data_IF_118438782136
#
_entry.id   IF_118438782136
#
_cell.length_a   1.000
_cell.length_b   1.000
_cell.length_c   1.000
_cell.angle_alpha   90.00
_cell.angle_beta   90.00
_cell.angle_gamma   90.00
#
_symmetry.space_group_name_H-M   'P 1'
#
loop_
_entity.id
_entity.type
_entity.pdbx_description
1 polymer ?
#
# COMPACT_ATOMS: atom_id res chain seq x y z
N UNK A 1 40.49 -4.19 23.50
CA UNK A 1 39.53 -5.28 23.51
C UNK A 1 37.99 -4.54 23.17
N UNK A 2 37.66 -4.87 21.86
CA UNK A 2 36.44 -4.58 21.81
C UNK A 2 35.37 -5.31 21.88
N UNK A 3 34.19 -4.89 22.60
CA UNK A 3 33.15 -6.20 22.59
C UNK A 3 32.31 -5.57 21.26
N UNK A 4 31.48 -6.73 21.26
CA UNK A 4 30.51 -6.68 19.58
C UNK A 4 29.49 -7.33 20.30
N UNK A 5 28.37 -6.59 20.26
CA UNK A 5 27.02 -6.90 20.60
C UNK A 5 26.19 -8.21 19.21
N UNK A 6 26.19 -9.15 19.82
CA UNK A 6 25.40 -10.49 18.73
C UNK A 6 24.03 -10.23 18.53
N UNK A 7 23.21 -9.08 19.16
CA UNK A 7 21.73 -8.91 18.68
C UNK A 7 21.91 -7.35 18.70
N UNK A 8 20.70 -6.79 18.41
CA UNK A 8 20.56 -5.14 18.49
C UNK A 8 20.00 -4.54 19.53
N UNK A 9 20.12 -3.31 19.79
CA UNK A 9 19.44 -3.28 21.67
C UNK A 9 20.05 -2.34 22.09
N UNK A 10 19.67 -1.87 23.11
CA UNK A 10 19.97 -0.66 24.41
C UNK A 10 21.33 -1.85 25.15
N UNK A 11 22.14 -1.23 25.02
CA UNK A 11 23.54 -1.42 25.74
C UNK A 11 23.48 -0.77 27.29
N UNK A 12 23.02 -1.54 28.32
CA UNK A 12 23.49 -1.36 29.66
C UNK A 12 24.46 -1.96 30.80
N UNK A 13 24.93 -1.54 31.54
CA UNK A 13 26.04 -1.80 32.25
C UNK A 13 24.71 -2.00 33.67
N UNK A 14 25.17 -3.52 33.77
CA UNK A 14 25.18 -4.50 35.44
C UNK A 14 26.36 -4.91 36.14
N UNK A 15 26.49 -4.36 36.83
CA UNK A 15 28.00 -4.17 37.27
C UNK A 15 29.22 -4.28 36.24
N UNK A 16 29.82 -5.58 36.34
CA UNK A 16 30.87 -5.42 35.46
C UNK A 16 30.57 -6.53 33.74
N UNK A 17 29.34 -6.33 34.18
CA UNK A 17 28.59 -6.64 32.77
C UNK A 17 28.21 -6.67 31.55
N UNK A 18 28.14 -5.95 30.68
CA UNK A 18 27.36 -4.65 29.36
C UNK A 18 26.34 -6.06 29.15
N UNK A 19 25.07 -5.43 29.01
CA UNK A 19 23.87 -6.70 28.52
C UNK A 19 22.94 -5.32 27.46
N UNK A 20 22.99 -6.32 26.09
CA UNK A 20 21.92 -5.58 25.55
C UNK A 20 20.80 -5.95 25.73
N UNK A 21 19.76 -4.91 26.13
CA UNK A 21 17.99 -4.83 25.81
C UNK A 21 17.75 -4.71 24.69
N UNK A 22 16.56 -5.66 23.97
CA UNK A 22 16.31 -6.03 22.78
C UNK A 22 15.21 -5.28 22.96
N UNK A 23 14.33 -5.29 24.04
CA UNK A 23 13.34 -4.74 24.46
C UNK A 23 13.38 -3.28 25.47
N UNK A 24 12.69 -1.97 25.02
CA UNK A 24 12.96 -0.94 26.10
C UNK A 24 11.77 -0.75 26.64
N UNK A 25 11.39 -0.58 28.03
CA UNK A 25 10.05 0.15 28.33
C UNK A 25 10.16 1.75 29.14
N UNK A 26 9.69 2.57 28.45
CA UNK A 26 9.21 3.87 28.40
C UNK A 26 8.16 4.05 29.72
N UNK A 27 8.62 4.50 30.36
CA UNK A 27 7.68 5.00 31.48
C UNK A 27 7.01 6.62 31.51
N UNK A 28 5.73 6.74 30.94
CA UNK A 28 5.43 8.26 30.81
C UNK A 28 5.01 7.99 29.35
N UNK A 29 5.11 10.07 28.92
CA UNK A 29 4.54 10.26 27.36
C UNK A 29 6.25 10.74 27.15
N UNK A 30 5.99 10.24 25.53
CA UNK A 30 7.10 10.97 24.80
C UNK A 30 6.20 12.49 24.03
N UNK A 31 7.22 13.51 24.59
CA UNK A 31 6.11 14.64 25.02
C UNK A 31 7.77 15.50 24.82
N UNK A 32 7.69 16.84 24.64
CA UNK A 32 8.69 18.15 24.30
C UNK A 32 9.78 17.51 25.25
N UNK A 33 9.39 17.14 26.26
CA UNK A 33 10.64 17.13 27.50
C UNK A 33 11.69 15.74 27.28
N UNK A 34 11.07 14.61 26.52
CA UNK A 34 11.25 13.66 25.81
C UNK A 34 12.23 13.43 24.60
N UNK A 35 11.65 14.60 23.77
CA UNK A 35 12.35 14.55 22.44
C UNK A 35 11.92 13.35 21.51
N UNK A 36 11.87 13.41 20.53
CA UNK A 36 12.15 12.54 19.26
C UNK A 36 12.83 11.38 20.10
N UNK A 37 12.85 9.98 19.54
CA UNK A 37 12.82 8.46 20.02
C UNK A 37 13.39 8.23 18.55
N UNK A 38 14.28 7.78 18.76
CA UNK A 38 15.05 6.57 17.99
C UNK A 38 16.17 5.65 18.37
N UNK A 39 15.71 4.31 18.31
CA UNK A 39 15.88 3.00 18.84
C UNK A 39 16.41 1.65 18.03
N UNK A 40 17.47 1.14 17.93
CA UNK A 40 17.40 -0.25 17.41
C UNK A 40 17.21 -1.39 18.32
N UNK A 41 15.92 -1.46 18.68
CA UNK A 41 15.21 -2.11 19.90
C UNK A 41 13.66 -2.00 19.57
N UNK A 42 12.84 -3.10 20.33
CA UNK A 42 11.41 -3.00 20.33
C UNK A 42 11.12 -2.10 21.42
N UNK A 43 10.49 -0.98 21.37
CA UNK A 43 10.38 0.34 22.23
C UNK A 43 8.95 0.13 22.45
N UNK A 44 8.57 0.02 24.12
CA UNK A 44 6.87 -0.06 24.59
C UNK A 44 7.23 1.26 25.41
N UNK A 45 5.66 2.15 25.35
CA UNK A 45 5.62 3.63 25.95
C UNK A 45 4.30 2.96 26.36
N UNK A 46 4.59 3.88 27.68
CA UNK A 46 3.64 3.43 28.66
C UNK A 46 2.50 4.26 28.75
N UNK A 47 2.94 5.23 28.31
CA UNK A 47 1.86 7.00 28.00
C UNK A 47 1.71 6.98 26.65
N UNK A 48 1.48 8.24 26.59
CA UNK A 48 0.96 8.82 25.01
C UNK A 48 2.14 9.19 24.06
N UNK A 49 1.77 9.45 22.73
CA UNK A 49 2.77 10.09 21.88
C UNK A 49 1.95 11.64 21.58
N UNK A 50 2.91 12.92 22.34
CA UNK A 50 2.40 14.26 21.80
C UNK A 50 3.17 14.35 20.76
N UNK A 51 1.93 15.57 20.44
CA UNK A 51 2.48 16.32 18.93
C UNK A 51 4.03 17.24 18.61
N UNK A 52 4.05 16.81 17.35
CA UNK A 52 5.15 17.41 16.41
C UNK A 52 6.21 16.20 17.31
N UNK A 53 6.03 14.89 17.85
CA UNK A 53 7.23 13.81 18.05
C UNK A 53 7.67 13.27 16.95
N UNK A 54 8.34 12.50 16.90
CA UNK A 54 8.82 10.89 15.73
C UNK A 54 9.43 10.09 16.60
N UNK A 55 9.07 9.29 16.46
CA UNK A 55 9.57 7.88 17.53
C UNK A 55 9.81 6.83 16.35
N UNK A 56 11.14 6.42 16.11
CA UNK A 56 11.62 5.20 15.14
C UNK A 56 11.99 4.31 15.93
N UNK A 57 11.35 2.89 15.17
CA UNK A 57 12.13 1.99 16.44
C UNK A 57 12.56 0.47 15.02
N UNK A 58 14.03 0.08 15.53
CA UNK A 58 13.93 -0.93 14.27
C UNK A 58 12.99 -2.18 14.57
N UNK A 59 12.53 -2.56 15.74
CA UNK A 59 11.60 -3.55 15.33
C UNK A 59 9.99 -3.01 16.20
N UNK A 60 9.89 -3.69 16.82
CA UNK A 60 8.02 -3.20 17.37
C UNK A 60 8.16 -2.33 18.20
N UNK A 61 7.22 -1.98 17.88
CA UNK A 61 6.45 -0.18 18.84
C UNK A 61 5.24 -0.67 19.32
N UNK A 62 5.05 -0.34 20.63
CA UNK A 62 4.01 -0.69 21.44
C UNK A 62 3.27 0.97 21.76
N UNK A 63 2.50 1.30 22.16
CA UNK A 63 2.11 2.46 23.01
C UNK A 63 0.49 2.22 23.80
N UNK A 64 0.51 2.29 24.58
CA UNK A 64 -0.41 2.31 25.44
C UNK A 64 -1.73 3.47 25.98
N UNK A 65 -0.82 4.41 25.36
CA UNK A 65 -1.82 5.72 25.64
C UNK A 65 -2.20 6.09 24.25
N UNK A 66 -2.40 7.68 23.68
CA UNK A 66 -3.02 7.99 22.42
C UNK A 66 -1.80 8.57 21.66
N UNK A 67 -2.19 8.73 20.53
CA UNK A 67 -0.77 9.33 19.42
C UNK A 67 -1.70 10.62 19.00
N UNK A 68 -1.15 11.99 19.08
CA UNK A 68 -1.84 13.37 18.34
C UNK A 68 -0.75 13.84 17.53
N UNK A 69 -0.89 13.26 16.58
CA UNK A 69 -0.22 14.51 15.48
C UNK A 69 1.61 14.29 15.42
N UNK A 70 1.67 12.87 15.60
CA UNK A 70 3.08 12.42 16.17
C UNK A 70 3.30 11.72 14.58
N UNK A 71 4.71 11.53 14.52
CA UNK A 71 5.06 10.24 13.33
C UNK A 71 5.61 9.21 14.15
N UNK A 72 5.19 7.83 14.12
CA UNK A 72 5.74 6.93 14.24
C UNK A 72 6.21 5.72 13.02
N UNK A 73 7.21 5.02 13.32
CA UNK A 73 7.89 4.10 12.74
C UNK A 73 8.06 2.70 13.21
N UNK A 74 7.67 1.89 12.70
CA UNK A 74 8.30 0.40 13.33
C UNK A 74 8.71 -0.29 12.24
N UNK A 75 10.09 -0.91 12.70
CA UNK A 75 10.15 -1.96 11.32
C UNK A 75 9.22 -3.30 11.51
N UNK A 76 9.30 -3.65 12.62
CA UNK A 76 8.51 -4.45 12.89
C UNK A 76 6.80 -3.97 12.96
N UNK A 77 6.33 -4.75 13.78
CA UNK A 77 4.87 -4.11 14.07
C UNK A 77 4.58 -3.00 14.97
N UNK A 78 3.40 -2.15 14.98
CA UNK A 78 2.57 -0.96 15.36
C UNK A 78 1.58 -0.96 16.53
N UNK A 79 1.91 -0.88 18.07
CA UNK A 79 0.60 -1.12 18.35
C UNK A 79 0.21 -0.28 19.18
N UNK A 80 -0.59 0.40 19.14
CA UNK A 80 -1.62 1.83 19.50
C UNK A 80 -2.89 1.19 20.51
N UNK A 81 -2.78 1.38 21.99
CA UNK A 81 -3.85 0.85 22.73
C UNK A 81 -5.34 1.95 22.44
N UNK A 82 -4.43 3.24 22.72
CA UNK A 82 -5.74 4.28 21.94
C UNK A 82 -6.06 4.62 20.98
N UNK A 83 -5.90 6.15 20.84
CA UNK A 83 -6.38 6.58 19.43
C UNK A 83 -5.49 7.65 18.81
N UNK A 84 -5.23 7.15 17.60
CA UNK A 84 -4.52 7.77 16.67
C UNK A 84 -4.89 9.06 16.08
N UNK A 85 -4.75 10.25 16.13
CA UNK A 85 -5.43 11.71 15.05
C UNK A 85 -4.02 12.50 14.82
N UNK A 86 -4.75 12.67 13.40
CA UNK A 86 -3.48 13.67 13.00
C UNK A 86 -2.36 13.28 12.64
N UNK A 87 -1.70 12.03 12.68
CA UNK A 87 -0.75 11.25 12.79
C UNK A 87 -0.32 10.42 11.59
N UNK A 88 0.86 10.24 11.44
CA UNK A 88 1.76 9.18 10.56
C UNK A 88 1.90 7.66 11.39
N UNK A 89 1.76 7.00 10.59
CA UNK A 89 1.64 5.28 11.46
C UNK A 89 2.40 4.37 10.21
N UNK A 90 3.59 4.09 10.47
CA UNK A 90 4.42 2.99 9.67
C UNK A 90 4.80 1.90 10.22
N UNK A 91 3.90 0.72 9.95
CA UNK A 91 4.35 -0.58 10.46
C UNK A 91 5.46 -1.57 8.91
N UNK A 92 6.13 -1.81 9.46
CA UNK A 92 7.51 -2.85 8.54
C UNK A 92 8.53 -1.69 7.50
N UNK A 93 8.56 -0.78 8.51
CA UNK A 93 9.60 0.44 8.12
C UNK A 93 9.43 0.34 6.35
N UNK A 94 10.81 0.38 6.09
CA UNK A 94 10.89 0.65 4.66
C UNK A 94 10.57 -0.71 3.86
N UNK A 95 9.84 -1.91 4.37
CA UNK A 95 8.78 -2.72 3.66
C UNK A 95 7.72 -2.64 3.02
N UNK A 96 7.15 -2.07 4.19
CA UNK A 96 5.61 -1.20 3.60
C UNK A 96 5.91 -0.60 2.51
N UNK A 97 6.27 0.66 2.18
CA UNK A 97 7.06 0.88 0.91
C UNK A 97 7.20 0.53 -0.43
N UNK A 98 8.39 -0.44 0.57
CA UNK A 98 8.15 -1.52 -1.05
C UNK A 98 7.35 -2.49 -1.59
N UNK A 99 6.34 -2.73 -0.20
CA UNK A 99 4.52 -3.40 -0.82
C UNK A 99 3.84 -2.54 -1.55
N UNK A 100 3.94 -1.39 -0.98
CA UNK A 100 2.96 -0.25 -1.73
C UNK A 100 3.50 -0.21 -3.56
N UNK A 101 4.83 0.25 -3.61
CA UNK A 101 4.95 -0.28 -4.70
C UNK A 101 4.43 -1.30 -5.63
N UNK A 102 5.15 -2.75 -5.05
CA UNK A 102 4.94 -3.35 -5.51
C UNK A 102 3.29 -3.52 -5.71
N UNK A 103 2.37 -3.18 -4.70
CA UNK A 103 0.85 -3.32 -5.39
C UNK A 103 0.82 -2.16 -6.50
N UNK A 104 0.82 -1.35 -6.81
CA UNK A 104 1.11 -0.35 -8.11
C UNK A 104 1.81 -0.68 -9.08
N UNK A 105 2.56 -1.86 -9.18
CA UNK A 105 3.57 -2.61 -10.12
C UNK A 105 2.88 -3.74 -10.85
N UNK A 106 2.00 -4.45 -9.83
CA UNK A 106 0.87 -5.92 -9.77
C UNK A 106 0.68 -6.29 -11.06
N UNK A 107 -0.19 -5.29 -11.01
CA UNK A 107 -1.71 -4.86 -11.97
C UNK A 107 -0.77 -4.40 -13.63
N UNK A 108 0.40 -3.61 -13.31
CA UNK A 108 0.91 -3.07 -14.72
C UNK A 108 1.46 -4.00 -15.63
N UNK A 109 2.44 -4.82 -15.09
CA UNK A 109 3.39 -6.02 -15.61
C UNK A 109 2.40 -6.89 -16.32
N UNK A 110 1.35 -7.08 -16.32
CA UNK A 110 0.19 -8.42 -16.76
C UNK A 110 -0.22 -7.34 -17.50
N UNK A 111 -0.91 -6.14 -17.72
CA UNK A 111 -1.36 -5.45 -18.43
C UNK A 111 -0.60 -5.54 -19.86
N UNK A 112 0.38 -4.79 -19.67
CA UNK A 112 1.69 -4.53 -20.60
C UNK A 112 2.35 -5.84 -21.15
N UNK A 113 2.40 -6.85 -20.66
CA UNK A 113 2.52 -8.08 -21.34
C UNK A 113 1.55 -8.53 -22.33
N UNK A 114 0.28 -7.70 -22.15
CA UNK A 114 -0.89 -8.14 -23.00
C UNK A 114 -0.87 -7.49 -23.96
N UNK A 115 -0.45 -5.60 -23.86
CA UNK A 115 -0.36 -5.03 -24.44
C UNK A 115 1.14 -5.49 -25.56
N UNK A 116 1.94 -5.34 -24.94
CA UNK A 116 2.43 -6.20 -26.28
C UNK A 116 2.41 -6.90 -27.55
N UNK A 117 1.74 -7.80 -26.92
CA UNK A 117 1.10 -8.91 -27.85
C UNK A 117 0.45 -8.45 -28.76
N UNK A 118 -0.66 -7.74 -28.21
CA UNK A 118 -1.90 -7.03 -29.15
C UNK A 118 -1.04 -6.06 -29.74
N UNK A 119 0.00 -5.17 -29.34
CA UNK A 119 1.01 -4.50 -30.80
C UNK A 119 1.38 -4.99 -31.79
N UNK A 120 2.38 -6.34 -31.33
CA UNK A 120 3.01 -7.19 -32.59
C UNK A 120 1.47 -7.77 -33.42
N UNK A 121 0.29 -8.03 -33.07
CA UNK A 121 -0.52 -8.58 -33.67
C UNK A 121 -1.06 -7.19 -34.50
N UNK A 122 -1.24 -6.20 -34.38
CA UNK A 122 -1.50 -5.45 -34.94
C UNK A 122 -0.83 -4.99 -36.13
N UNK A 123 0.39 -4.85 -35.43
CA UNK A 123 1.37 -4.44 -36.89
C UNK A 123 1.89 -5.92 -37.68
N UNK A 124 1.59 -7.18 -37.45
CA UNK A 124 2.16 -7.98 -38.62
C UNK A 124 0.61 -8.27 -39.06
N UNK A 125 -0.35 -8.10 -39.03
CA UNK A 125 -1.58 -8.03 -39.26
C UNK A 125 -1.89 -6.66 -40.37
N UNK A 126 -1.22 -5.60 -40.12
CA UNK A 126 -1.36 -4.85 -41.03
C UNK A 126 -0.53 -4.73 -42.16
N UNK A 127 1.24 -5.13 -41.87
CA UNK A 127 1.84 -5.75 -43.21
C UNK A 127 1.35 -6.95 -43.70
N UNK A 128 0.34 -7.67 -43.66
CA UNK A 128 0.10 -8.60 -44.21
C UNK A 128 -0.90 -8.25 -44.77
N UNK A 129 -1.71 -7.05 -45.11
CA UNK A 129 -2.28 -6.55 -45.41
C UNK A 129 -1.74 -4.97 -46.63
N UNK A 130 -0.69 -5.46 -46.58
CA UNK A 130 0.28 -4.43 -47.63
C UNK A 130 0.18 -2.78 -46.77
N UNK A 131 -0.25 -2.85 -45.95
CA UNK A 131 -0.15 -1.37 -45.07
C UNK A 131 1.15 -0.97 -43.94
N UNK A 132 1.75 -0.40 -43.54
CA UNK A 132 2.55 0.30 -42.52
C UNK A 132 2.23 0.69 -41.18
N UNK A 133 1.93 -0.20 -40.58
CA UNK A 133 1.81 0.25 -38.93
C UNK A 133 2.94 0.41 -37.91
N UNK A 134 3.41 1.60 -37.33
CA UNK A 134 4.28 2.18 -36.70
C UNK A 134 4.29 1.61 -35.45
N UNK A 135 5.05 0.95 -34.24
CA UNK A 135 4.57 0.27 -33.09
C UNK A 135 4.04 1.40 -32.07
N UNK A 136 4.84 2.26 -32.37
CA UNK A 136 4.42 3.60 -31.25
C UNK A 136 2.72 4.44 -31.33
N UNK A 137 2.19 4.05 -32.63
CA UNK A 137 0.78 4.34 -33.09
C UNK A 137 0.32 3.30 -32.75
N UNK A 138 0.23 1.77 -33.02
CA UNK A 138 -0.56 0.67 -32.27
C UNK A 138 -0.51 1.05 -30.73
N UNK A 139 0.76 1.21 -30.01
CA UNK A 139 0.60 1.78 -28.66
C UNK A 139 -0.32 2.66 -28.37
N UNK A 140 -0.04 3.70 -29.03
CA UNK A 140 -1.09 4.77 -28.54
C UNK A 140 -2.27 4.81 -28.49
N UNK A 141 -3.08 3.81 -29.76
CA UNK A 141 -4.16 3.43 -29.84
C UNK A 141 -4.95 2.99 -28.99
N UNK A 142 -4.21 1.43 -27.96
CA UNK A 142 -4.20 1.22 -27.29
C UNK A 142 -4.61 1.22 -25.74
N UNK A 143 -3.56 2.45 -25.55
CA UNK A 143 -3.51 3.34 -24.43
C UNK A 143 -4.56 4.26 -24.68
N UNK A 144 -4.72 4.91 -25.59
CA UNK A 144 -6.09 6.04 -25.71
C UNK A 144 -7.46 5.10 -25.66
N UNK A 145 -7.72 3.29 -25.79
CA UNK A 145 -8.41 2.91 -25.95
C UNK A 145 -9.39 1.81 -24.81
N UNK A 146 -8.70 0.44 -25.10
CA UNK A 146 -9.12 -0.24 -24.00
C UNK A 146 -7.85 -0.65 -22.73
N UNK A 147 -7.17 -0.10 -23.08
CA UNK A 147 -6.11 -0.24 -22.00
C UNK A 147 -5.51 1.04 -21.39
N UNK A 148 -6.12 2.48 -21.48
CA UNK A 148 -6.38 3.12 -20.80
C UNK A 148 -6.08 3.23 -19.18
N UNK A 149 -6.01 2.46 -18.84
CA UNK A 149 -5.97 1.99 -17.18
C UNK A 149 -4.45 1.96 -16.61
N UNK A 150 -3.61 1.30 -17.41
CA UNK A 150 -1.98 1.22 -17.73
C UNK A 150 -1.78 2.77 -17.37
N UNK A 151 -1.93 3.70 -18.23
CA UNK A 151 -1.22 5.26 -17.77
C UNK A 151 -1.49 5.79 -16.40
N UNK A 152 -3.00 5.39 -15.79
CA UNK A 152 -3.10 5.46 -14.35
C UNK A 152 -2.12 4.56 -13.70
N UNK A 153 -2.35 3.03 -13.76
CA UNK A 153 -1.46 2.27 -12.44
C UNK A 153 -0.21 3.28 -12.98
N UNK A 154 0.75 3.23 -14.12
CA UNK A 154 1.65 4.05 -14.28
C UNK A 154 2.08 5.36 -13.63
N UNK A 155 0.60 6.39 -13.79
CA UNK A 155 0.90 7.32 -12.71
C UNK A 155 0.94 7.19 -11.14
N UNK A 156 0.47 6.03 -11.20
CA UNK A 156 0.28 5.52 -9.20
C UNK A 156 1.72 5.39 -8.85
N UNK A 157 2.29 4.58 -10.05
CA UNK A 157 3.66 4.03 -9.98
C UNK A 157 4.69 5.39 -9.27
N UNK A 158 4.68 6.18 -10.14
CA UNK A 158 5.46 7.26 -10.28
C UNK A 158 5.12 7.99 -8.78
N UNK A 159 3.82 8.07 -8.28
CA UNK A 159 3.20 8.64 -7.40
C UNK A 159 3.81 8.13 -5.54
N UNK A 160 3.39 7.17 -6.16
CA UNK A 160 4.23 6.40 -4.51
C UNK A 160 5.93 6.56 -4.53
N UNK A 161 6.69 6.78 -6.40
CA UNK A 161 7.98 6.91 -5.89
C UNK A 161 8.40 8.26 -5.42
N UNK A 162 7.47 9.19 -5.90
CA UNK A 162 7.67 10.88 -5.71
C UNK A 162 7.67 10.66 -4.18
N UNK A 163 5.88 10.41 -3.16
CA UNK A 163 5.70 10.40 -2.34
C UNK A 163 6.87 9.42 -1.13
N UNK A 164 7.46 8.96 -1.49
CA UNK A 164 8.67 8.30 -0.44
C UNK A 164 9.84 8.81 -0.76
N UNK A 165 10.30 9.46 -1.76
CA UNK A 165 11.57 9.51 -2.72
C UNK A 165 12.35 8.07 -3.58
N UNK A 166 12.82 8.41 -4.46
CA UNK A 166 13.60 7.28 -5.27
C UNK A 166 14.49 6.82 -4.19
N UNK A 167 15.22 7.40 -3.28
CA UNK A 167 15.99 6.16 -2.72
C UNK A 167 15.70 5.21 -1.45
N UNK A 168 14.37 5.75 -1.21
CA UNK A 168 13.80 4.40 -0.83
C UNK A 168 14.10 2.78 -1.28
N UNK A 169 13.61 3.12 -2.72
CA UNK A 169 13.64 1.88 -3.54
C UNK A 169 15.05 1.38 -4.37
N UNK A 170 15.00 0.46 -4.56
CA UNK A 170 16.27 -0.02 -5.82
C UNK A 170 16.42 0.75 -6.65
N UNK A 171 17.70 1.07 -7.46
CA UNK A 171 18.08 1.88 -8.05
C UNK A 171 17.39 1.29 -9.47
N UNK A 172 17.65 -0.14 -9.88
CA UNK A 172 17.34 -0.39 -10.93
C UNK A 172 15.47 -0.50 -11.06
N UNK A 173 14.99 -0.86 -9.81
CA UNK A 173 13.45 -0.39 -10.04
C UNK A 173 12.56 0.34 -10.30
N UNK A 174 13.11 1.85 -9.80
CA UNK A 174 12.68 2.87 -10.22
C UNK A 174 13.30 3.52 -11.51
N UNK A 175 14.33 3.10 -11.77
CA UNK A 175 14.89 3.48 -13.42
C UNK A 175 13.93 2.08 -14.57
N UNK A 176 13.65 0.93 -13.95
CA UNK A 176 12.41 0.60 -15.27
C UNK A 176 11.26 1.10 -15.26
N UNK A 177 10.74 1.52 -13.82
CA UNK A 177 9.33 2.34 -13.78
C UNK A 177 9.52 3.58 -14.81
N UNK A 178 10.36 4.58 -14.59
CA UNK A 178 10.46 5.37 -15.39
C UNK A 178 10.68 5.09 -16.87
N UNK A 179 11.31 4.27 -17.15
CA UNK A 179 11.42 3.61 -18.39
C UNK A 179 10.38 3.25 -19.08
N UNK A 180 9.55 2.78 -18.50
CA UNK A 180 7.72 2.07 -18.90
C UNK A 180 6.93 3.31 -19.14
N UNK A 181 6.90 4.43 -17.88
CA UNK A 181 6.50 5.53 -17.61
C UNK A 181 6.34 6.31 -18.87
N UNK A 182 8.02 6.66 -19.30
CA UNK A 182 7.99 7.41 -20.51
C UNK A 182 7.87 6.65 -21.91
N UNK A 183 8.00 5.47 -21.87
CA UNK A 183 7.01 5.01 -23.21
C UNK A 183 5.69 4.95 -22.94
N UNK A 184 5.01 4.39 -21.94
CA UNK A 184 3.71 4.44 -22.13
C UNK A 184 2.75 5.51 -21.59
N UNK A 185 3.45 6.83 -21.27
CA UNK A 185 2.62 8.06 -20.65
C UNK A 185 3.11 9.17 -21.28
N UNK A 186 4.34 8.75 -22.16
CA UNK A 186 5.28 10.18 -22.81
C UNK A 186 5.21 9.77 -23.81
N UNK A 187 6.37 10.45 -24.44
CA UNK A 187 7.18 10.98 -25.86
C UNK A 187 7.70 9.74 -26.22
N UNK A 188 8.39 8.97 -25.30
CA UNK A 188 8.87 7.62 -25.95
C UNK A 188 8.11 6.70 -26.85
N UNK A 189 7.20 6.38 -26.77
CA UNK A 189 5.97 5.51 -27.88
C UNK A 189 6.30 6.22 -29.40
N UNK A 190 6.62 7.18 -29.32
CA UNK A 190 6.75 7.70 -30.87
C UNK A 190 8.38 6.86 -31.43
N UNK A 191 9.32 6.90 -30.44
CA UNK A 191 10.68 6.49 -30.51
C UNK A 191 10.55 5.12 -30.51
N UNK A 192 9.43 4.02 -30.52
CA UNK A 192 9.07 2.84 -30.55
C UNK A 192 10.09 2.17 -32.00
N UNK A 193 10.90 1.94 -32.76
CA UNK A 193 11.17 1.31 -34.08
C UNK A 193 10.91 0.15 -33.86
N UNK A 194 10.65 -1.17 -33.03
CA UNK A 194 10.55 -2.61 -32.61
C UNK A 194 9.37 -2.77 -31.63
N UNK A 195 8.90 -3.39 -31.83
CA UNK A 195 8.20 -4.37 -30.39
C UNK A 195 8.80 -5.23 -29.69
N UNK A 196 10.10 -5.63 -30.17
CA UNK A 196 11.41 -6.01 -29.14
C UNK A 196 11.33 -5.07 -28.00
N UNK A 197 11.73 -3.56 -28.09
CA UNK A 197 11.85 -2.78 -27.33
C UNK A 197 11.02 -2.73 -26.03
N UNK A 198 9.75 -2.83 -26.25
CA UNK A 198 8.57 -2.68 -25.34
C UNK A 198 8.89 -4.44 -24.83
N UNK A 199 9.05 -4.99 -25.23
CA UNK A 199 9.25 -6.36 -25.05
C UNK A 199 10.48 -6.38 -23.67
N UNK A 200 11.24 -5.52 -24.03
CA UNK A 200 12.68 -5.76 -23.46
C UNK A 200 12.43 -4.84 -21.59
N UNK A 201 11.32 -3.79 -22.35
CA UNK A 201 11.12 -3.14 -21.13
C UNK A 201 10.17 -3.80 -20.15
N UNK A 202 9.27 -4.55 -20.55
CA UNK A 202 8.31 -5.18 -19.54
C UNK A 202 8.73 -6.14 -18.84
N UNK A 203 9.78 -6.79 -20.11
CA UNK A 203 10.99 -8.09 -18.82
C UNK A 203 11.78 -7.58 -17.73
N UNK A 204 12.53 -6.35 -18.52
CA UNK A 204 13.40 -5.91 -17.32
C UNK A 204 12.45 -5.36 -15.81
N UNK A 205 11.11 -4.40 -16.33
CA UNK A 205 9.97 -4.16 -14.98
C UNK A 205 9.81 -5.40 -14.36
N UNK A 206 9.44 -6.84 -14.95
CA UNK A 206 9.20 -7.66 -14.39
C UNK A 206 10.29 -8.40 -13.44
N UNK A 207 11.57 -8.46 -14.02
CA UNK A 207 13.10 -9.06 -13.26
C UNK A 207 12.94 -7.86 -11.60
N UNK A 208 12.70 -6.78 -11.89
CA UNK A 208 12.84 -5.71 -10.65
C UNK A 208 11.60 -5.80 -10.15
N UNK A 209 9.86 -6.69 -10.24
CA UNK A 209 9.37 -6.96 -9.16
C UNK A 209 9.77 -8.24 -8.79
N UNK A 210 10.35 -8.94 -9.54
CA UNK A 210 10.16 -10.07 -8.73
C UNK A 210 11.44 -10.39 -7.94
N UNK A 211 12.61 -9.33 -8.54
CA UNK A 211 13.83 -9.13 -7.51
C UNK A 211 13.12 -8.81 -5.68
N UNK A 212 12.45 -7.19 -5.77
CA UNK A 212 11.89 -6.65 -5.00
C UNK A 212 10.93 -7.87 -3.85
N UNK A 213 10.09 -8.22 -4.40
CA UNK A 213 9.29 -9.90 -4.32
C UNK A 213 10.41 -10.23 -2.96
N UNK A 214 11.25 -11.20 -3.56
CA UNK A 214 12.02 -11.94 -2.68
C UNK A 214 12.91 -11.57 -2.23
N UNK A 215 13.04 -9.41 -1.39
CA UNK A 215 13.78 -9.33 -0.82
C UNK A 215 12.68 -8.93 0.18
N UNK A 216 11.16 -9.31 0.31
CA UNK A 216 10.30 -8.79 0.93
C UNK A 216 10.65 -9.97 2.39
N UNK A 217 10.67 -9.10 4.16
CA UNK A 217 10.28 -9.61 5.03
C UNK A 217 9.06 -9.92 5.33
N UNK A 218 8.64 -10.92 6.89
CA UNK A 218 7.36 -10.56 7.16
C UNK A 218 6.70 -9.89 6.88
N UNK A 219 5.07 -9.67 6.96
CA UNK A 219 4.46 -9.00 6.81
C UNK A 219 4.45 -8.16 8.54
N UNK A 220 4.14 -6.76 8.29
CA UNK A 220 3.84 -6.31 9.88
C UNK A 220 2.55 -5.43 9.72
N UNK A 221 1.59 -5.59 11.11
CA UNK A 221 0.67 -5.47 10.96
C UNK A 221 0.88 -4.05 12.23
N UNK A 222 -0.65 -3.01 12.15
CA UNK A 222 -1.13 -2.02 12.25
C UNK A 222 -1.81 -2.57 13.54
N UNK A 223 -1.99 -2.21 14.72
CA UNK A 223 -3.04 -2.33 15.10
C UNK A 223 -3.40 -0.84 16.38
N UNK A 224 -4.85 -0.45 16.09
CA UNK A 224 -4.85 0.60 17.28
C UNK A 224 -6.85 0.29 17.57
N UNK A 225 -7.13 1.58 18.45
CA UNK A 225 -8.39 1.48 18.35
C UNK A 225 -9.37 2.09 17.98
N UNK A 226 -8.06 3.31 17.34
CA UNK A 226 -9.21 4.82 16.47
C UNK A 226 -8.45 4.89 15.26
N UNK A 227 -8.66 5.56 14.42
CA UNK A 227 -7.56 6.26 13.31
C UNK A 227 -9.15 7.84 13.04
N UNK A 228 -8.03 9.00 13.14
CA UNK A 228 -8.86 10.27 12.35
C UNK A 228 -7.68 11.18 11.79
N UNK A 229 -8.14 11.23 10.63
CA UNK A 229 -7.29 12.00 9.51
C UNK A 229 -5.84 11.55 9.93
N UNK A 230 -5.33 10.33 9.98
CA UNK A 230 -4.21 9.82 9.68
C UNK A 230 -3.52 8.96 8.40
N UNK A 231 -2.39 9.44 7.92
CA UNK A 231 -1.90 8.64 7.11
C UNK A 231 -0.99 7.01 7.89
N UNK A 232 -1.52 6.05 7.29
CA UNK A 232 -1.28 4.51 7.94
C UNK A 232 -0.72 3.77 6.56
N UNK A 233 0.22 3.33 6.72
CA UNK A 233 1.02 2.22 6.24
C UNK A 233 1.63 0.70 7.02
N UNK A 234 1.20 -0.22 6.48
CA UNK A 234 1.40 -1.48 7.15
C UNK A 234 1.90 -2.36 5.82
N UNK A 235 3.11 -2.69 6.48
CA UNK A 235 3.27 -4.10 5.19
C UNK A 235 2.44 -5.60 5.08
N UNK A 236 1.79 -5.32 6.66
CA UNK A 236 0.89 -6.67 6.27
C UNK A 236 -0.88 -5.88 6.67
N UNK A 237 -1.46 -6.60 7.86
CA UNK A 237 -2.86 -6.25 8.13
C UNK A 237 -2.60 -4.61 9.09
N UNK A 238 -4.20 -4.24 8.65
CA UNK A 238 -5.11 -3.12 9.91
C UNK A 238 -5.88 -3.46 10.45
N UNK A 239 -5.56 -3.52 11.96
CA UNK A 239 -6.92 -3.84 12.89
C UNK A 239 -7.06 -2.74 13.66
N UNK A 240 -8.29 -2.30 13.60
CA UNK A 240 -9.20 -1.29 14.38
C UNK A 240 -10.23 -2.11 15.46
N UNK A 241 -10.00 -1.94 16.71
CA UNK A 241 -10.55 -2.61 17.72
C UNK A 241 -11.91 -1.94 18.16
N UNK A 242 -11.48 -0.65 18.21
CA UNK A 242 -12.84 0.35 18.44
C UNK A 242 -13.84 0.92 17.61
N UNK A 243 -13.56 2.14 17.47
CA UNK A 243 -15.28 3.05 16.40
C UNK A 243 -15.01 2.56 15.41
N UNK A 244 -13.71 3.15 14.75
CA UNK A 244 -13.15 2.77 13.45
C UNK A 244 -12.38 4.17 12.53
N UNK A 245 -12.58 4.45 11.66
CA UNK A 245 -11.56 5.42 10.69
C UNK A 245 -12.35 6.06 10.10
N UNK A 246 -11.88 7.60 10.41
CA UNK A 246 -12.19 8.68 9.37
C UNK A 246 -11.06 9.28 9.24
N UNK A 247 -11.27 9.78 7.75
CA UNK A 247 -10.58 10.53 6.70
C UNK A 247 -9.53 10.39 6.95
N UNK A 248 -8.88 9.10 6.63
CA UNK A 248 -7.36 8.83 6.84
C UNK A 248 -7.41 8.17 5.11
N UNK A 249 -5.76 7.99 5.11
CA UNK A 249 -5.55 7.73 3.91
C UNK A 249 -4.63 6.41 4.38
N UNK A 250 -4.74 4.90 3.83
CA UNK A 250 -4.82 4.15 4.22
C UNK A 250 -3.76 3.30 2.94
N UNK A 251 -3.21 2.72 3.19
CA UNK A 251 -2.06 1.67 2.52
C UNK A 251 -1.88 0.23 3.68
N UNK A 252 -2.69 -1.12 3.11
CA UNK A 252 -2.51 -2.03 3.62
C UNK A 252 -1.69 -3.39 2.69
N UNK A 253 -0.94 -3.77 2.85
CA UNK A 253 -0.46 -5.40 2.29
C UNK A 253 -0.98 -6.02 2.41
N UNK A 254 -1.95 -6.47 3.51
CA UNK A 254 -2.52 -7.43 3.97
C UNK A 254 -4.28 -7.09 3.93
N UNK A 255 -5.20 -7.49 5.01
CA UNK A 255 -6.17 -7.41 5.25
C UNK A 255 -6.37 -6.36 6.26
N UNK A 256 -7.55 -5.13 6.10
CA UNK A 256 -8.36 -4.53 6.92
C UNK A 256 -9.53 -4.90 7.90
N UNK A 257 -9.05 -4.93 8.37
CA UNK A 257 -10.63 -5.50 9.97
C UNK A 257 -10.68 -4.40 10.68
N UNK A 258 -11.81 -3.83 10.82
CA UNK A 258 -12.48 -3.14 11.59
C UNK A 258 -13.85 -3.63 12.52
N UNK A 259 -12.78 -4.21 13.50
CA UNK A 259 -13.74 -5.38 14.66
C UNK A 259 -14.92 -4.58 15.33
N UNK A 260 -14.94 -3.14 15.91
CA UNK A 260 -15.86 -2.46 16.69
C UNK A 260 -16.95 -3.45 16.26
N UNK A 261 -18.20 -3.42 17.04
CA UNK A 261 -19.53 -4.17 17.18
C UNK A 261 -20.37 -2.69 16.29
N UNK A 262 -20.15 -1.85 16.18
CA UNK A 262 -20.64 -0.58 15.19
C UNK A 262 -19.58 0.54 14.50
N UNK A 263 -18.43 -0.78 14.12
CA UNK A 263 -17.41 0.04 13.47
C UNK A 263 -17.29 0.61 12.15
N UNK A 264 -17.23 2.13 11.97
CA UNK A 264 -17.21 2.69 10.66
C UNK A 264 -16.13 3.06 9.97
N UNK A 265 -15.73 2.98 8.47
CA UNK A 265 -14.65 3.82 8.29
C UNK A 265 -15.49 4.54 6.87
N UNK A 266 -15.11 5.55 7.47
CA UNK A 266 -16.09 7.00 6.71
C UNK A 266 -14.96 8.33 6.07
N UNK A 267 -14.75 8.63 4.82
CA UNK A 267 -14.21 9.35 3.95
C UNK A 267 -12.72 8.93 4.07
N UNK A 268 -11.76 9.75 3.37
CA UNK A 268 -11.01 9.10 2.85
C UNK A 268 -10.74 8.18 1.81
N UNK A 269 -9.49 7.20 1.83
CA UNK A 269 -8.60 6.42 0.52
C UNK A 269 -8.13 5.24 1.48
N UNK A 270 -8.71 4.15 0.76
CA UNK A 270 -8.24 3.11 1.68
C UNK A 270 -7.32 1.74 0.23
N UNK A 271 -6.48 1.66 0.37
CA UNK A 271 -5.90 0.40 -0.46
C UNK A 271 -5.47 -0.39 0.01
N UNK A 272 -6.07 -1.73 0.08
CA UNK A 272 -5.83 -2.97 0.75
C UNK A 272 -5.38 -4.12 -0.70
N UNK A 273 -4.34 -4.70 -0.04
CA UNK A 273 -3.71 -6.07 -0.56
C UNK A 273 -4.47 -7.31 -0.50
N UNK A 274 -5.67 -7.27 0.53
CA UNK A 274 -5.74 -8.14 1.46
C UNK A 274 -7.56 -8.08 0.96
N UNK A 275 -8.14 -8.61 1.50
CA UNK A 275 -9.56 -8.77 2.22
C UNK A 275 -9.98 -7.28 3.10
N UNK A 276 -11.30 -7.09 2.84
CA UNK A 276 -11.95 -5.89 4.16
C UNK A 276 -12.62 -6.21 4.44
N UNK A 277 -13.16 -6.00 5.69
CA UNK A 277 -14.22 -6.33 6.78
C UNK A 277 -14.29 -4.82 7.55
N UNK A 278 -15.39 -4.23 7.40
CA UNK A 278 -16.26 -3.43 7.91
C UNK A 278 -17.76 -3.58 8.08
N UNK A 279 -18.11 -3.22 9.60
CA UNK A 279 -19.50 -3.23 9.68
C UNK A 279 -20.27 -2.30 8.88
N UNK A 280 -19.77 -0.90 9.15
CA UNK A 280 -20.68 0.53 8.20
C UNK A 280 -19.26 1.32 6.94
N UNK A 281 -19.34 1.01 6.01
CA UNK A 281 -18.91 1.60 5.11
C UNK A 281 -19.04 2.86 4.70
N UNK A 282 -18.75 4.07 4.67
CA UNK A 282 -19.27 5.55 4.21
C UNK A 282 -20.47 6.12 5.22
N UNK A 283 -20.58 7.14 5.14
CA UNK A 283 -22.04 7.42 6.41
C UNK A 283 -22.82 8.52 5.64
N UNK A 284 -24.04 8.43 6.48
CA UNK A 284 -25.52 9.49 5.90
C UNK A 284 -24.77 10.77 5.31
N UNK A 285 -24.03 11.41 5.64
CA UNK A 285 -23.04 12.76 5.00
C UNK A 285 -23.22 12.49 3.65
N UNK A 286 -23.28 11.70 3.26
CA UNK A 286 -22.35 10.95 1.56
C UNK A 286 -21.11 11.68 1.34
N UNK A 287 -20.32 11.74 2.06
CA UNK A 287 -19.28 12.11 1.92
C UNK A 287 -18.37 10.76 1.43
N UNK A 288 -17.28 11.09 -0.09
CA UNK A 288 -16.81 10.64 -0.81
C UNK A 288 -15.77 9.81 -0.06
N UNK A 289 -15.79 8.19 -0.39
CA UNK A 289 -15.13 7.37 0.32
C UNK A 289 -14.52 6.18 -0.67
N UNK A 290 -13.62 6.08 -1.11
CA UNK A 290 -12.82 5.97 -2.18
C UNK A 290 -11.88 4.01 -1.32
N UNK A 291 -12.01 2.72 -1.94
CA UNK A 291 -11.69 1.58 -1.33
C UNK A 291 -11.21 1.35 -2.84
N UNK A 292 -9.87 1.02 -2.96
CA UNK A 292 -8.91 -0.32 -3.81
C UNK A 292 -8.63 -1.54 -3.19
N UNK A 293 -9.19 -2.27 -3.73
CA UNK A 293 -9.04 -3.84 -3.54
C UNK A 293 -7.95 -4.25 -4.58
N UNK A 294 -6.43 -4.25 -4.17
CA UNK A 294 -5.70 -4.41 -4.77
C UNK A 294 -4.64 -6.16 -4.85
N UNK A 295 -4.79 -6.85 -6.15
CA UNK A 295 -3.73 -8.13 -5.39
C UNK A 295 -4.76 -9.40 -6.14
N UNK A 296 -4.35 -10.83 -6.60
CA UNK A 296 -4.86 -11.52 -7.30
C UNK A 296 -5.51 -12.03 -6.27
N UNK A 297 -5.99 -12.22 -5.16
CA UNK A 297 -6.52 -13.21 -3.80
C UNK A 297 -7.67 -13.52 -4.35
N UNK A 298 -7.99 -14.73 -4.98
CA UNK A 298 -9.09 -15.08 -5.50
C UNK A 298 -9.69 -15.93 -3.94
N UNK A 299 -10.61 -14.41 -3.26
CA UNK A 299 -11.72 -15.16 -2.88
C UNK A 299 -12.99 -14.57 -2.66
N UNK A 300 -14.17 -15.18 -2.28
CA UNK A 300 -15.25 -14.74 -2.78
C UNK A 300 -15.70 -13.08 -1.88
N UNK A 301 -14.68 -13.21 -0.91
CA UNK A 301 -15.39 -11.96 0.04
C UNK A 301 -13.97 -11.23 -0.05
N UNK A 302 -13.68 -10.27 -0.80
CA UNK A 302 -12.72 -9.50 -0.85
C UNK A 302 -13.10 -8.47 -0.01
N UNK A 303 -14.46 -7.63 -0.31
CA UNK A 303 -15.07 -6.77 0.66
C UNK A 303 -16.05 -7.46 1.40
N UNK A 304 -16.01 -7.17 2.51
CA UNK A 304 -17.48 -7.56 3.59
C UNK A 304 -18.00 -6.55 4.25
N UNK A 305 -18.89 -6.12 4.28
CA UNK A 305 -19.68 -4.65 4.89
C UNK A 305 -20.69 -5.25 5.44
N UNK A 306 -21.68 -5.27 6.77
CA UNK A 306 -22.83 -4.78 6.87
C UNK A 306 -23.84 -4.04 6.60
N UNK A 307 -23.57 -2.71 5.76
CA UNK A 307 -23.77 -1.37 5.64
C UNK A 307 -22.60 -0.56 4.90
N UNK A 308 -23.54 -0.62 3.24
CA UNK A 308 -21.87 0.35 2.41
C UNK A 308 -23.28 2.21 1.90
N UNK A 309 -22.79 2.73 2.19
CA UNK A 309 -23.69 4.12 2.38
C UNK A 309 -23.65 4.58 0.63
N UNK A 310 -24.64 5.50 0.59
CA UNK A 310 -24.15 6.06 -0.97
C UNK A 310 -22.78 7.41 -1.24
N UNK A 311 -22.22 7.55 -2.33
CA UNK A 311 -21.02 8.16 -2.62
C UNK A 311 -19.45 7.24 -2.13
N UNK A 312 -19.94 6.03 -1.98
CA UNK A 312 -18.80 4.88 -1.25
C UNK A 312 -18.46 4.16 -3.09
N UNK A 313 -17.34 4.22 -3.39
CA UNK A 313 -16.38 3.97 -4.69
C UNK A 313 -15.71 2.43 -4.36
N UNK A 314 -16.02 1.85 -4.37
CA UNK A 314 -15.19 0.46 -4.57
C UNK A 314 -14.67 0.27 -6.08
N UNK A 315 -13.12 -0.44 -5.77
CA UNK A 315 -12.73 -0.67 -6.88
C UNK A 315 -11.86 -1.73 -6.68
N UNK A 316 -12.44 -3.11 -7.04
CA UNK A 316 -11.50 -4.68 -6.89
C UNK A 316 -11.14 -4.38 -8.21
N UNK A 317 -9.33 -5.03 -8.81
CA UNK A 317 -8.99 -5.08 -9.54
C UNK A 317 -8.96 -4.70 -10.83
N UNK A 318 -9.43 -3.44 -10.98
CA UNK A 318 -9.79 -2.23 -12.15
C UNK A 318 -10.99 -2.62 -12.25
N UNK A 319 -12.08 -3.15 -11.31
CA UNK A 319 -13.90 -3.07 -11.62
C UNK A 319 -14.46 -1.84 -10.66
N UNK A 320 -14.70 -0.85 -11.32
CA UNK A 320 -15.60 0.05 -10.19
C UNK A 320 -16.92 -0.45 -9.87
N UNK A 321 -16.82 -0.23 -8.41
CA UNK A 321 -18.70 -0.03 -8.42
C UNK A 321 -18.97 0.98 -7.31
N UNK A 322 -19.65 1.52 -7.69
CA UNK A 322 -20.10 2.53 -6.98
C UNK A 322 -21.45 2.33 -6.40
N UNK A 323 -21.56 2.89 -5.11
CA UNK A 323 -23.29 2.88 -4.48
C UNK A 323 -23.55 4.14 -4.37
N UNK A 324 -24.61 3.94 -5.28
CA UNK A 324 -25.75 4.92 -5.25
C UNK A 324 -26.91 5.10 -4.06
N UNK A 325 -26.91 3.76 -3.73
CA UNK A 325 -28.14 3.47 -2.27
C UNK A 325 -27.43 2.87 -1.66
N UNK A 326 -28.24 3.12 -0.03
CA UNK A 326 -27.26 2.44 0.73
C UNK A 326 -28.15 0.84 0.92
N UNK A 327 -26.85 0.48 0.69
CA UNK A 327 -27.08 -0.68 0.57
C UNK A 327 -26.47 -1.65 2.26
N UNK A 328 -26.91 -3.18 2.46
CA UNK A 328 -27.03 -3.57 3.75
C UNK A 328 -26.67 -5.22 3.09
N UNK A 329 -25.55 -5.80 3.29
CA UNK A 329 -25.17 -7.48 3.71
C UNK A 329 -24.47 -7.10 2.32
N UNK A 330 -23.84 -6.47 1.85
CA UNK A 330 -22.25 -6.14 0.96
C UNK A 330 -21.54 -7.21 0.63
N UNK A 331 -21.29 -8.19 0.19
CA UNK A 331 -20.10 -8.97 -0.13
C UNK A 331 -19.84 -8.96 -1.75
N UNK A 332 -18.19 -8.16 -1.90
CA UNK A 332 -18.25 -8.44 -3.19
C UNK A 332 -16.65 -9.26 -3.37
N UNK A 333 -16.12 -9.97 -4.03
CA UNK A 333 -15.04 -10.59 -4.70
C UNK A 333 -14.63 -10.95 -6.11
N UNK A 334 -13.78 -11.63 -6.46
CA UNK A 334 -13.42 -11.74 -7.54
C UNK A 334 -13.19 -13.41 -7.96
N UNK A 335 -13.41 -13.75 -9.31
CA UNK A 335 -12.63 -14.82 -9.88
C UNK A 335 -11.52 -15.20 -9.92
N UNK A 336 -11.10 -16.09 -10.40
CA UNK A 336 -9.70 -16.68 -11.15
C UNK A 336 -8.98 -15.44 -12.19
N UNK A 337 -10.14 -15.07 -12.86
CA UNK A 337 -9.59 -14.09 -13.68
C UNK A 337 -9.59 -12.26 -13.38
N UNK A 338 -10.34 -12.42 -11.96
CA UNK A 338 -10.11 -11.04 -11.51
C UNK A 338 -11.26 -10.22 -11.65
N UNK A 339 -12.43 -11.03 -12.45
CA UNK A 339 -13.43 -10.33 -13.04
C UNK A 339 -14.64 -10.57 -11.63
N UNK A 340 -15.57 -9.16 -11.38
CA UNK A 340 -16.68 -9.59 -10.05
C UNK A 340 -17.20 -10.07 -9.69
N UNK A 341 -17.27 -10.93 -8.96
CA UNK A 341 -18.27 -12.28 -8.86
C UNK A 341 -20.07 -11.22 -8.00
N UNK A 342 -20.68 -11.96 -8.67
CA UNK A 342 -22.51 -11.58 -8.24
C UNK A 342 -22.28 -11.30 -6.83
N UNK A 343 -22.89 -10.40 -6.69
CA UNK A 343 -23.18 -10.42 -5.50
C UNK A 343 -23.85 -11.58 -4.60
N UNK A 344 -23.56 -12.64 -3.58
CA UNK A 344 -24.56 -13.69 -3.29
C UNK A 344 -26.10 -12.95 -2.69
N UNK A 345 -27.25 -13.42 -3.08
CA UNK A 345 -28.12 -12.44 -2.14
C UNK A 345 -28.79 -12.96 -1.19
#
# INVERSE_FOLDING_TARGET
MHLYAAVDGRPTHAGAMVIVEERITFHGDIGVETGDVDVNATLVVMGSVDEGREVRVAHDLEVHGDVDRAHLEAGGSLTVTGSCVHSQLRAGGRQAVVRHLLAALGSTSEDLAVVATTVEHMVSSARDRGQQLPPGRALLALMEGPYAGVRTHMAEVEAVIDAHGAAMFPEGAVAAAHAVSHVVAGLGMHELTGVDQLRALIVTLADQEHALRTQLADPSAVRTAYLQACDVEASGDLVITGSGIFNSTIFVGGDLWVEGGRSTLRGGHAIVGGAMHVHELGGDGGARMDVELQGRTVTPDRLRADVVHPGVHVTINEYPVVFEDLRQGVALGADEEGHLLPQAA
#
